data_IF_378117466342
#
_entry.id   IF_378117466342
#
_cell.length_a   1.000
_cell.length_b   1.000
_cell.length_c   1.000
_cell.angle_alpha   90.00
_cell.angle_beta   90.00
_cell.angle_gamma   90.00
#
_symmetry.space_group_name_H-M   'P 1'
#
loop_
_entity.id
_entity.type
_entity.pdbx_description
1 polymer ?
#
# COMPACT_ATOMS: atom_id res chain seq x y z
N UNK A 1 6.33 30.95 -9.88
CA UNK A 1 6.10 29.85 -9.04
C UNK A 1 4.78 29.04 -9.05
N UNK A 2 4.83 27.89 -9.83
CA UNK A 2 3.70 27.63 -9.97
C UNK A 2 3.29 26.16 -8.48
N UNK A 3 2.64 26.69 -8.19
CA UNK A 3 1.61 26.06 -6.87
C UNK A 3 1.83 25.03 -7.19
N UNK A 4 2.58 23.07 -6.89
CA UNK A 4 1.87 22.35 -7.37
C UNK A 4 0.16 22.23 -6.32
N UNK A 5 -0.78 21.90 -6.87
CA UNK A 5 -1.88 21.37 -6.21
C UNK A 5 -1.41 20.12 -5.45
N UNK A 6 -1.43 20.14 -4.38
CA UNK A 6 -1.52 19.05 -3.56
C UNK A 6 -2.71 17.48 -4.02
N UNK A 7 -2.54 17.16 -4.53
CA UNK A 7 -3.68 15.68 -4.50
C UNK A 7 -4.33 15.57 -3.65
N UNK A 8 -5.55 15.71 -3.31
CA UNK A 8 -6.62 15.45 -2.38
C UNK A 8 -6.85 13.99 -2.75
N UNK A 9 -6.81 13.00 -1.60
CA UNK A 9 -7.09 11.42 -1.41
C UNK A 9 -8.86 11.84 -0.54
N UNK A 10 -9.91 11.59 -0.67
CA UNK A 10 -11.33 11.23 -0.07
C UNK A 10 -11.73 10.06 0.42
N UNK A 11 -10.46 9.27 0.85
CA UNK A 11 -10.95 7.91 1.28
C UNK A 11 -11.51 8.00 3.00
N UNK A 12 -11.44 9.63 3.70
CA UNK A 12 -11.86 9.20 4.91
C UNK A 12 -13.25 9.58 5.06
N UNK A 13 -13.28 10.67 3.74
CA UNK A 13 -15.08 11.22 3.76
C UNK A 13 -15.87 9.87 3.35
N UNK A 14 -15.43 9.15 2.39
CA UNK A 14 -15.85 8.11 1.89
C UNK A 14 -16.45 6.87 3.10
N UNK A 15 -14.75 6.74 3.83
CA UNK A 15 -15.19 5.61 4.93
C UNK A 15 -16.21 6.05 6.16
N UNK A 16 -16.22 7.36 6.11
CA UNK A 16 -17.25 7.97 7.30
C UNK A 16 -18.56 7.76 6.66
N UNK A 17 -18.97 7.60 5.59
CA UNK A 17 -20.43 7.31 5.07
C UNK A 17 -21.00 5.98 5.19
N UNK A 18 -19.86 5.02 5.38
CA UNK A 18 -20.66 3.56 5.94
C UNK A 18 -21.51 3.23 6.70
N UNK A 19 -21.13 4.36 8.04
CA UNK A 19 -22.28 4.62 8.93
C UNK A 19 -23.47 5.40 8.97
N UNK A 20 -23.54 5.94 7.48
CA UNK A 20 -24.78 6.67 7.61
C UNK A 20 -25.85 5.80 6.87
N UNK A 21 -27.28 5.90 7.34
CA UNK A 21 -28.17 4.97 7.10
C UNK A 21 -29.06 6.04 5.64
N UNK A 22 -28.83 4.79 4.36
CA UNK A 22 -29.93 5.12 3.47
C UNK A 22 -31.09 5.52 3.82
N UNK A 23 -31.66 6.01 2.97
CA UNK A 23 -33.35 5.73 3.04
C UNK A 23 -34.18 4.76 3.08
N UNK A 24 -33.69 3.85 2.72
CA UNK A 24 -34.19 2.57 2.81
C UNK A 24 -33.63 1.90 4.39
N UNK A 25 -32.99 2.64 5.05
CA UNK A 25 -32.74 2.07 6.89
C UNK A 25 -31.16 1.29 6.43
N UNK A 26 -30.94 0.73 5.54
CA UNK A 26 -29.58 0.61 5.37
C UNK A 26 -28.35 1.11 5.53
N UNK A 27 -27.38 0.33 5.53
CA UNK A 27 -25.76 1.03 5.44
C UNK A 27 -25.13 1.39 4.41
N UNK A 28 -24.41 2.27 4.03
CA UNK A 28 -23.71 1.93 2.58
C UNK A 28 -22.70 1.41 2.53
N UNK A 29 -22.52 0.41 2.86
CA UNK A 29 -21.41 -1.27 2.67
C UNK A 29 -20.08 -0.51 1.67
N UNK A 30 -21.06 -0.51 0.64
CA UNK A 30 -20.21 -0.11 -0.79
C UNK A 30 -19.37 1.07 -0.52
N UNK A 31 -19.73 2.08 0.72
CA UNK A 31 -18.99 3.24 0.52
C UNK A 31 -17.31 2.42 1.49
N UNK A 32 -17.14 1.45 1.97
CA UNK A 32 -16.11 1.14 2.44
C UNK A 32 -15.08 0.64 1.11
N UNK A 33 -15.33 0.10 0.05
CA UNK A 33 -14.84 -0.68 -0.71
C UNK A 33 -14.22 0.81 -1.82
N UNK A 34 -15.47 1.61 -1.98
CA UNK A 34 -14.91 3.14 -2.55
C UNK A 34 -13.48 4.05 -1.83
N UNK A 35 -13.25 3.78 -0.66
CA UNK A 35 -12.47 4.52 0.40
C UNK A 35 -11.41 3.71 0.17
N UNK A 36 -11.68 2.08 0.06
CA UNK A 36 -10.50 1.30 -0.47
C UNK A 36 -9.90 1.76 -1.61
N UNK A 37 -10.23 1.67 -2.45
CA UNK A 37 -9.56 2.45 -3.55
C UNK A 37 -9.18 3.20 -3.99
N UNK A 38 -9.69 4.73 -3.38
CA UNK A 38 -9.16 6.19 -2.78
C UNK A 38 -8.02 5.92 -2.15
N UNK A 39 -7.57 5.31 -1.10
CA UNK A 39 -6.56 4.85 -0.29
C UNK A 39 -5.56 4.48 -0.96
N UNK A 40 -5.88 2.86 -1.63
CA UNK A 40 -4.82 2.22 -2.43
C UNK A 40 -4.09 3.40 -3.92
N UNK A 41 -4.38 4.54 -4.52
CA UNK A 41 -4.10 5.03 -4.98
C UNK A 41 -3.57 5.84 -4.31
N UNK A 42 -3.79 6.34 -3.59
CA UNK A 42 -2.80 7.31 -2.11
C UNK A 42 -1.76 6.85 -1.38
N UNK A 43 -1.38 5.33 -1.83
CA UNK A 43 -0.49 4.54 -1.49
C UNK A 43 0.65 4.40 -2.46
N UNK A 44 -0.18 4.32 -3.95
CA UNK A 44 0.45 4.24 -4.89
C UNK A 44 1.29 5.01 -5.13
N UNK A 45 0.64 6.14 -5.16
CA UNK A 45 1.31 7.16 -5.52
C UNK A 45 2.55 7.80 -4.25
N UNK A 46 2.57 7.68 -2.99
CA UNK A 46 3.27 7.40 -1.95
C UNK A 46 4.44 6.36 -2.13
N UNK A 47 4.36 5.76 -2.88
CA UNK A 47 5.44 4.21 -2.71
C UNK A 47 6.26 4.36 -3.50
N UNK A 48 7.53 3.65 -3.42
CA UNK A 48 8.51 4.06 -4.11
C UNK A 48 8.72 2.58 -5.20
N UNK A 49 9.00 3.14 -6.42
CA UNK A 49 9.05 1.34 -7.46
C UNK A 49 10.44 1.63 -7.54
N UNK A 50 11.03 0.54 -8.09
CA UNK A 50 12.25 0.29 -8.66
C UNK A 50 12.12 -0.82 -9.97
N UNK A 51 12.79 -0.32 -10.62
CA UNK A 51 13.14 -1.54 -12.08
C UNK A 51 12.95 -2.59 -11.68
N UNK A 52 13.92 -3.48 -10.63
CA UNK A 52 14.17 -5.03 -10.43
C UNK A 52 13.83 -4.88 -8.94
N UNK A 53 13.74 -6.10 -8.39
CA UNK A 53 13.91 -6.40 -6.84
C UNK A 53 15.01 -6.74 -6.14
N UNK A 54 16.26 -6.90 -7.08
CA UNK A 54 17.82 -7.16 -6.74
C UNK A 54 18.17 -5.31 -6.47
N UNK A 55 17.50 -4.28 -6.88
CA UNK A 55 17.83 -2.76 -7.30
C UNK A 55 16.88 -2.62 -6.06
N UNK A 56 15.98 -2.69 -5.45
CA UNK A 56 15.55 -2.22 -4.18
C UNK A 56 16.06 -3.65 -2.82
N UNK A 57 16.55 -4.91 -2.88
CA UNK A 57 17.23 -5.64 -1.47
C UNK A 57 18.59 -5.02 -1.54
N UNK A 58 19.15 -4.42 -3.16
CA UNK A 58 20.68 -3.77 -2.63
C UNK A 58 20.38 -2.40 -2.49
N UNK A 59 19.13 -1.29 -2.25
CA UNK A 59 19.30 -0.54 -1.69
C UNK A 59 18.77 -0.39 -0.17
N UNK A 60 17.60 -0.99 -0.03
CA UNK A 60 17.46 -1.58 1.44
C UNK A 60 18.65 -2.08 2.26
N UNK A 61 19.19 -2.91 1.69
CA UNK A 61 20.24 -3.66 2.62
C UNK A 61 21.29 -2.21 2.97
N UNK A 62 21.41 -1.76 2.14
CA UNK A 62 22.95 -0.56 2.41
C UNK A 62 22.44 0.31 2.40
N UNK A 63 21.51 0.81 2.91
CA UNK A 63 20.63 1.90 3.74
C UNK A 63 20.44 1.53 5.59
N UNK A 64 20.65 -0.05 5.50
CA UNK A 64 20.22 -0.78 6.88
C UNK A 64 18.57 -0.44 7.50
N UNK A 65 18.31 -0.29 6.31
CA UNK A 65 16.58 -1.04 6.32
C UNK A 65 16.15 -2.58 6.33
N UNK A 66 17.63 -2.80 5.25
CA UNK A 66 17.00 -4.70 5.78
C UNK A 66 18.40 -5.41 6.43
N UNK A 67 18.33 -6.22 7.02
CA UNK A 67 19.59 -7.23 7.19
C UNK A 67 19.84 -7.70 5.35
N UNK A 68 21.10 -7.75 5.58
CA UNK A 68 21.84 -8.36 4.12
C UNK A 68 21.32 -9.43 4.09
N UNK A 69 20.27 -9.38 3.51
CA UNK A 69 19.74 -10.67 2.55
C UNK A 69 20.30 -11.68 1.52
N UNK A 70 21.22 -11.10 0.97
CA UNK A 70 22.17 -11.77 0.08
C UNK A 70 23.30 -12.09 0.79
N UNK A 71 23.34 -12.33 1.77
CA UNK A 71 24.49 -13.36 2.85
C UNK A 71 23.49 -14.85 3.06
N UNK A 72 21.90 -14.81 2.93
CA UNK A 72 21.52 -16.48 3.08
C UNK A 72 20.78 -16.46 1.85
N UNK A 73 20.56 -15.95 0.87
CA UNK A 73 19.82 -16.25 -0.28
C UNK A 73 20.30 -15.74 -1.70
N UNK A 74 20.76 -16.47 -2.67
CA UNK A 74 21.18 -16.11 -3.96
C UNK A 74 20.02 -15.33 -4.70
N UNK A 75 20.41 -14.42 -5.50
CA UNK A 75 19.44 -13.57 -6.09
C UNK A 75 18.44 -14.15 -7.14
N UNK A 76 18.85 -15.60 -7.60
CA UNK A 76 17.87 -16.22 -8.21
C UNK A 76 16.40 -16.71 -6.97
N UNK A 77 16.95 -16.70 -6.01
CA UNK A 77 15.82 -17.07 -4.60
C UNK A 77 15.00 -16.35 -4.33
N UNK A 78 15.63 -14.81 -4.37
CA UNK A 78 15.41 -13.56 -3.96
C UNK A 78 14.07 -13.22 -5.32
N UNK A 79 14.40 -13.38 -6.96
CA UNK A 79 13.46 -13.22 -7.44
C UNK A 79 12.78 -14.37 -7.47
N UNK A 80 12.55 -15.86 -7.44
CA UNK A 80 11.45 -16.39 -7.48
C UNK A 80 10.55 -16.63 -6.35
N UNK A 81 11.28 -16.10 -4.70
CA UNK A 81 10.02 -15.85 -4.14
C UNK A 81 9.53 -14.50 -4.34
N UNK A 82 9.68 -13.66 -4.62
CA UNK A 82 9.54 -12.33 -5.22
C UNK A 82 8.29 -12.47 -6.06
N UNK A 83 8.15 -13.04 -7.38
CA UNK A 83 7.75 -13.44 -8.30
C UNK A 83 6.50 -13.91 -7.68
N UNK A 84 6.73 -15.38 -6.72
CA UNK A 84 5.46 -16.05 -6.70
C UNK A 84 5.16 -14.94 -5.70
N UNK A 85 5.55 -14.92 -4.18
CA UNK A 85 4.44 -13.77 -3.50
C UNK A 85 3.77 -12.30 -4.17
N UNK A 86 3.91 -12.11 -5.22
CA UNK A 86 3.65 -11.22 -6.34
C UNK A 86 2.34 -12.05 -7.25
N UNK A 87 2.26 -13.05 -7.53
CA UNK A 87 1.61 -13.90 -8.31
C UNK A 87 -0.03 -14.25 -7.50
N UNK A 88 0.36 -14.06 -6.00
CA UNK A 88 -1.03 -14.21 -5.17
C UNK A 88 -1.71 -13.01 -5.65
N UNK A 89 -3.03 -13.30 -5.98
CA UNK A 89 -3.97 -12.17 -6.04
C UNK A 89 -4.28 -11.13 -4.47
N UNK A 90 -3.97 -11.03 -4.35
CA UNK A 90 -4.18 -10.65 -2.94
C UNK A 90 -4.67 -9.50 -3.07
N UNK A 91 -5.54 -9.35 -2.48
CA UNK A 91 -6.25 -7.47 -2.32
C UNK A 91 -7.25 -7.49 -0.80
N UNK A 92 -6.81 -6.35 -0.44
CA UNK A 92 -7.35 -5.99 1.06
C UNK A 92 -8.87 -6.11 0.94
N UNK A 93 -9.55 -6.83 1.75
CA UNK A 93 -10.95 -6.92 1.90
C UNK A 93 -11.54 -5.34 2.31
N UNK A 94 -11.21 -4.46 2.98
CA UNK A 94 -11.33 -3.24 3.43
C UNK A 94 -10.51 -2.04 3.64
N UNK A 95 -11.14 -0.86 3.62
CA UNK A 95 -10.52 0.34 3.58
C UNK A 95 -9.82 0.36 5.22
N UNK A 96 -10.20 -0.28 6.34
CA UNK A 96 -9.57 -0.40 7.74
C UNK A 96 -8.30 -1.29 7.92
N UNK A 97 -8.31 -2.04 6.99
CA UNK A 97 -7.50 -3.25 7.18
C UNK A 97 -6.16 -2.42 6.15
N UNK A 98 -6.14 -1.85 5.12
CA UNK A 98 -5.40 -1.60 4.12
C UNK A 98 -4.76 -0.04 5.11
N UNK A 99 -5.45 0.76 5.49
CA UNK A 99 -5.04 1.88 5.98
C UNK A 99 -4.02 1.66 7.58
N UNK A 100 -5.08 0.40 8.22
CA UNK A 100 -4.11 0.50 9.40
C UNK A 100 -2.98 -0.64 9.02
N UNK A 101 -2.79 -1.40 7.95
CA UNK A 101 -1.37 -1.39 7.51
C UNK A 101 -0.61 -1.03 7.25
N UNK A 102 -1.01 -0.20 6.03
CA UNK A 102 0.20 1.15 5.75
C UNK A 102 0.87 2.23 6.67
N UNK A 103 -0.06 2.64 7.85
CA UNK A 103 0.30 3.36 9.09
C UNK A 103 0.99 2.87 9.86
N UNK A 104 0.75 1.76 10.12
CA UNK A 104 1.75 0.69 11.57
C UNK A 104 2.71 -0.13 10.80
N UNK A 105 2.93 -0.36 9.80
CA UNK A 105 3.77 -1.51 9.51
C UNK A 105 4.58 -1.27 8.12
N UNK A 106 4.19 -0.01 7.25
CA UNK A 106 5.31 0.81 6.13
C UNK A 106 6.00 1.26 7.05
N UNK A 107 7.10 0.77 6.41
CA UNK A 107 9.04 0.90 6.80
C UNK A 107 8.88 3.00 5.94
N UNK A 108 8.87 4.09 6.60
CA UNK A 108 9.06 5.38 6.57
C UNK A 108 10.12 5.72 6.29
N UNK A 109 10.86 6.20 5.51
CA UNK A 109 12.45 6.75 5.35
C UNK A 109 12.17 8.50 6.78
N UNK A 110 13.01 7.69 7.78
CA UNK A 110 13.36 8.53 9.12
C UNK A 110 14.47 9.61 8.47
#
# INVERSE_FOLDING_TARGET
>A
MKTMEEKKYNHIELNNEVTKRREDGFFSLEKDQEALVAYLEEVKDKTIFFDTEIERFTLFSRHDFYFNVFDIYSEADLIEITDYAKSIPFNFASYMSASKFFQRLRFENK
#
